data_IF_674826461347
#
_entry.id   IF_674826461347
#
_cell.length_a   1.000
_cell.length_b   1.000
_cell.length_c   1.000
_cell.angle_alpha   90.00
_cell.angle_beta   90.00
_cell.angle_gamma   90.00
#
_symmetry.space_group_name_H-M   'P 1'
#
loop_
_entity.id
_entity.type
_entity.pdbx_description
1 polymer ?
#
# COMPACT_ATOMS: atom_id res chain seq x y z
N UNK A 1 25.87 -34.99 18.60
CA UNK A 1 26.44 -33.91 17.92
C UNK A 1 26.14 -33.87 16.75
N UNK A 2 26.84 -35.30 15.59
CA UNK A 2 27.06 -34.95 13.78
C UNK A 2 25.83 -35.64 13.58
N UNK A 3 25.04 -36.18 14.04
CA UNK A 3 23.79 -36.50 13.60
C UNK A 3 22.04 -35.75 13.26
N UNK A 4 22.38 -34.91 13.86
CA UNK A 4 21.37 -33.64 14.48
C UNK A 4 21.35 -32.84 13.15
N UNK A 5 23.04 -31.98 13.18
CA UNK A 5 22.94 -31.31 11.46
C UNK A 5 23.12 -32.00 10.47
N UNK A 6 23.34 -33.57 10.76
CA UNK A 6 22.98 -34.10 9.48
C UNK A 6 21.65 -33.90 8.66
N UNK A 7 20.75 -34.12 10.04
CA UNK A 7 18.85 -34.35 9.46
C UNK A 7 18.51 -32.89 9.29
N UNK A 8 18.78 -32.16 10.17
CA UNK A 8 18.24 -30.48 9.55
C UNK A 8 18.76 -29.99 8.15
N UNK A 9 19.94 -30.35 7.68
CA UNK A 9 20.64 -30.13 6.23
C UNK A 9 19.59 -30.52 5.53
N UNK A 10 19.35 -32.02 5.47
CA UNK A 10 18.72 -32.82 4.65
C UNK A 10 16.78 -32.10 4.39
N UNK A 11 16.52 -32.12 5.89
CA UNK A 11 15.41 -30.95 6.00
C UNK A 11 15.44 -29.77 5.05
N UNK A 12 16.56 -28.85 5.04
CA UNK A 12 17.04 -27.90 4.59
C UNK A 12 16.39 -27.97 3.21
N UNK A 13 17.14 -29.25 2.37
CA UNK A 13 16.98 -29.25 0.83
C UNK A 13 15.95 -29.66 0.36
N UNK A 14 15.00 -30.80 1.06
CA UNK A 14 13.45 -31.06 1.27
C UNK A 14 12.67 -29.63 0.80
N UNK A 15 13.11 -28.95 2.26
CA UNK A 15 12.22 -27.47 2.10
C UNK A 15 12.69 -26.51 0.88
N UNK A 16 13.84 -26.90 0.40
CA UNK A 16 14.38 -25.97 -0.82
C UNK A 16 13.58 -26.78 -1.98
N UNK A 17 13.40 -27.91 -2.37
CA UNK A 17 12.77 -28.70 -3.44
C UNK A 17 10.91 -28.16 -3.19
N UNK A 18 10.66 -28.44 -2.21
CA UNK A 18 9.09 -28.17 -2.29
C UNK A 18 9.18 -26.46 -2.05
N UNK A 19 9.72 -25.52 -1.78
CA UNK A 19 9.58 -24.07 -1.97
C UNK A 19 9.38 -23.69 -2.86
N UNK A 20 10.52 -24.59 -4.40
CA UNK A 20 10.49 -23.80 -5.49
C UNK A 20 9.48 -23.48 -6.56
N UNK A 21 8.58 -24.73 -6.62
CA UNK A 21 7.46 -24.83 -7.54
C UNK A 21 6.46 -23.62 -6.87
N UNK A 22 6.19 -23.51 -5.44
CA UNK A 22 5.10 -22.17 -5.52
C UNK A 22 5.95 -20.68 -5.44
N UNK A 23 7.11 -20.59 -5.16
CA UNK A 23 7.75 -19.37 -5.39
C UNK A 23 7.80 -18.89 -6.98
N UNK A 24 8.45 -20.13 -8.38
CA UNK A 24 8.27 -20.01 -9.25
C UNK A 24 6.41 -19.60 -10.13
N UNK A 25 5.47 -19.82 -9.34
CA UNK A 25 4.08 -19.36 -9.63
C UNK A 25 3.81 -18.00 -9.01
N UNK A 26 4.19 -18.16 -7.24
CA UNK A 26 4.38 -16.35 -7.12
C UNK A 26 4.68 -15.40 -7.78
N UNK A 27 5.90 -15.78 -8.01
CA UNK A 27 6.31 -14.62 -9.29
C UNK A 27 6.16 -14.63 -10.78
N UNK A 28 5.24 -15.42 -11.68
CA UNK A 28 4.52 -15.56 -12.39
C UNK A 28 3.22 -14.85 -12.45
N UNK A 29 2.87 -15.26 -11.14
CA UNK A 29 1.38 -14.27 -11.27
C UNK A 29 1.76 -12.73 -10.98
N UNK A 30 2.91 -12.18 -9.84
CA UNK A 30 2.94 -11.03 -9.80
C UNK A 30 3.28 -10.36 -10.93
N UNK A 31 4.35 -10.64 -11.91
CA UNK A 31 4.63 -10.70 -13.20
C UNK A 31 3.04 -10.26 -14.04
N UNK A 32 2.79 -11.33 -14.28
CA UNK A 32 1.40 -11.36 -14.63
C UNK A 32 0.00 -9.63 -14.57
N UNK A 33 0.67 -9.87 -13.26
CA UNK A 33 -0.68 -8.38 -12.50
C UNK A 33 0.38 -7.22 -12.80
N UNK A 34 1.52 -7.22 -12.31
CA UNK A 34 2.29 -6.08 -12.94
C UNK A 34 2.49 -5.50 -13.85
N UNK A 35 2.36 -6.46 -14.88
CA UNK A 35 2.09 -6.32 -16.33
C UNK A 35 0.88 -5.98 -16.61
N UNK A 36 -0.18 -6.29 -16.55
CA UNK A 36 -1.43 -5.69 -16.65
C UNK A 36 -1.90 -4.65 -15.77
N UNK A 37 -1.28 -4.16 -14.71
CA UNK A 37 -1.44 -3.11 -14.18
C UNK A 37 -1.02 -2.21 -15.21
N UNK A 38 0.14 -2.21 -15.59
CA UNK A 38 1.00 -0.88 -16.60
C UNK A 38 -0.04 -0.85 -17.97
N UNK A 39 -0.61 -1.71 -18.39
CA UNK A 39 -1.40 -1.27 -19.84
C UNK A 39 -2.66 -0.93 -19.47
N UNK A 40 -2.75 -1.09 -18.09
CA UNK A 40 -4.59 -0.99 -17.81
C UNK A 40 -4.33 0.62 -16.77
N UNK A 41 -3.45 0.89 -16.81
CA UNK A 41 -3.15 2.20 -16.03
C UNK A 41 -3.65 3.80 -16.69
N UNK A 42 -4.87 3.95 -16.40
CA UNK A 42 -5.53 4.85 -17.47
C UNK A 42 -4.91 5.89 -16.76
N UNK A 43 -4.44 7.24 -17.40
CA UNK A 43 -3.98 8.12 -17.57
C UNK A 43 -4.43 9.51 -15.83
N UNK A 44 -5.68 9.25 -15.45
CA UNK A 44 -6.15 9.54 -14.66
C UNK A 44 -6.84 8.73 -13.65
N UNK A 45 -6.74 7.70 -12.84
CA UNK A 45 -7.66 6.94 -11.85
C UNK A 45 -7.77 7.89 -11.14
N UNK A 46 -9.58 8.01 -10.49
CA UNK A 46 -10.14 8.80 -9.79
C UNK A 46 -9.56 8.10 -8.52
N UNK A 47 -9.09 8.40 -7.56
CA UNK A 47 -8.20 7.77 -6.68
C UNK A 47 -9.32 7.06 -5.14
N UNK A 48 -10.55 7.21 -5.37
CA UNK A 48 -11.77 6.50 -4.56
C UNK A 48 -11.92 5.16 -4.57
N UNK A 49 -11.85 4.93 -6.12
CA UNK A 49 -11.95 3.57 -6.51
C UNK A 49 -11.14 2.39 -5.98
N UNK A 50 -11.72 1.20 -5.28
CA UNK A 50 -10.55 0.24 -5.06
C UNK A 50 -9.99 0.41 -5.95
N UNK A 51 -8.58 0.59 -5.81
CA UNK A 51 -7.57 0.90 -7.06
C UNK A 51 -7.14 -0.72 -6.97
N UNK A 52 -7.17 -1.53 -8.08
CA UNK A 52 -6.69 -2.61 -8.09
C UNK A 52 -5.18 -2.70 -7.72
N UNK A 53 -4.44 -1.93 -8.13
CA UNK A 53 -3.08 -1.56 -7.45
C UNK A 53 -3.11 -1.71 -5.66
N UNK A 54 -4.05 -1.22 -4.76
CA UNK A 54 -3.67 -1.26 -3.34
C UNK A 54 -3.93 -2.81 -3.02
N UNK A 55 -5.46 -3.71 -4.07
CA UNK A 55 -5.17 -5.10 -3.45
C UNK A 55 -3.79 -6.04 -4.35
N UNK A 56 -3.46 -5.51 -5.29
CA UNK A 56 -2.26 -5.97 -5.96
C UNK A 56 -0.96 -5.78 -5.28
N UNK A 57 -0.83 -4.76 -4.60
CA UNK A 57 0.33 -4.20 -3.81
C UNK A 57 0.13 -5.37 -2.44
N UNK A 58 -0.83 -5.36 -1.81
CA UNK A 58 -0.90 -6.56 -0.72
C UNK A 58 -0.79 -7.86 -0.79
N UNK A 59 -1.08 -8.22 -2.18
CA UNK A 59 -1.07 -9.43 -3.10
C UNK A 59 0.29 -9.75 -3.11
N UNK A 60 1.62 -8.59 -3.80
CA UNK A 60 2.34 -8.48 -3.87
C UNK A 60 3.69 -8.44 -2.48
N UNK A 61 2.86 -7.87 -1.58
CA UNK A 61 3.50 -7.56 -0.21
C UNK A 61 3.83 -9.11 0.38
N UNK A 62 2.34 -9.90 0.04
CA UNK A 62 2.05 -11.24 0.83
C UNK A 62 3.16 -12.25 0.04
N UNK A 63 2.80 -12.03 -1.44
CA UNK A 63 3.52 -13.23 -2.18
C UNK A 63 5.30 -12.95 -2.13
N UNK A 64 6.07 -11.80 -2.02
CA UNK A 64 7.11 -11.65 -1.39
C UNK A 64 7.86 -11.81 -0.05
N UNK A 65 6.63 -11.59 0.71
CA UNK A 65 7.01 -12.26 2.13
C UNK A 65 6.76 -14.13 2.13
N UNK A 66 6.39 -14.49 1.51
CA UNK A 66 6.16 -15.96 1.15
C UNK A 66 7.56 -16.04 0.53
N UNK A 67 7.87 -15.71 -0.44
CA UNK A 67 9.59 -15.83 -1.30
C UNK A 67 10.45 -15.64 -0.03
N UNK A 68 10.55 -14.71 0.78
CA UNK A 68 11.32 -14.67 2.04
C UNK A 68 11.83 -15.60 2.96
N UNK A 69 10.00 -16.41 3.41
CA UNK A 69 10.68 -17.49 4.30
C UNK A 69 11.13 -18.64 3.75
N UNK A 70 10.53 -18.66 2.13
CA UNK A 70 11.48 -19.49 1.13
C UNK A 70 13.05 -19.46 1.63
N UNK A 71 13.79 -18.63 2.05
CA UNK A 71 15.53 -18.58 2.10
C UNK A 71 15.83 -18.98 3.31
N UNK A 72 14.57 -18.96 4.14
CA UNK A 72 14.94 -19.66 5.67
C UNK A 72 15.85 -21.38 5.40
N UNK A 73 14.94 -22.34 4.52
CA UNK A 73 15.66 -23.68 4.15
C UNK A 73 17.05 -23.38 3.25
N UNK A 74 17.27 -22.31 2.46
CA UNK A 74 18.46 -22.38 1.90
C UNK A 74 19.49 -22.03 2.95
N UNK A 75 19.27 -21.11 4.01
CA UNK A 75 20.35 -20.39 4.87
C UNK A 75 21.15 -21.80 5.33
N UNK A 76 19.57 -22.02 5.76
CA UNK A 76 20.35 -23.83 6.73
C UNK A 76 20.92 -24.88 5.68
N UNK A 77 20.63 -24.90 4.53
CA UNK A 77 21.30 -26.04 3.76
C UNK A 77 22.80 -25.32 2.95
N UNK A 78 23.05 -24.00 3.25
CA UNK A 78 23.85 -23.37 2.25
C UNK A 78 25.46 -23.42 2.71
N UNK A 79 25.68 -24.39 3.27
CA UNK A 79 27.55 -25.18 3.71
C UNK A 79 27.69 -26.47 3.19
N UNK A 80 26.86 -26.81 2.40
CA UNK A 80 26.50 -28.30 1.45
C UNK A 80 26.90 -27.80 0.11
N UNK A 81 27.87 -28.82 -0.42
CA UNK A 81 28.46 -28.59 -1.95
C UNK A 81 27.85 -29.52 -2.57
N UNK A 82 26.39 -29.28 -2.15
CA UNK A 82 25.37 -30.09 -3.55
C UNK A 82 24.97 -29.92 -4.76
N UNK A 83 24.91 -30.60 -6.17
CA UNK A 83 24.63 -30.11 -7.08
C UNK A 83 23.28 -28.84 -7.08
N UNK A 84 22.30 -29.64 -6.35
CA UNK A 84 21.41 -28.71 -6.16
C UNK A 84 21.77 -27.23 -5.68
N UNK A 85 22.41 -27.21 -4.45
CA UNK A 85 22.83 -25.92 -3.91
C UNK A 85 23.17 -24.85 -4.64
N UNK A 86 24.41 -25.43 -5.46
CA UNK A 86 25.00 -24.53 -6.71
C UNK A 86 23.96 -24.24 -7.42
N UNK A 87 23.05 -24.94 -7.86
CA UNK A 87 21.94 -24.05 -8.98
C UNK A 87 20.95 -22.67 -7.60
N UNK A 88 20.19 -23.31 -6.54
CA UNK A 88 20.31 -22.31 -6.21
C UNK A 88 20.97 -21.37 -6.01
N UNK A 89 22.19 -21.16 -5.87
CA UNK A 89 23.00 -19.60 -5.17
C UNK A 89 23.01 -19.24 -6.57
N UNK A 90 23.02 -19.73 -8.15
CA UNK A 90 22.35 -19.18 -9.33
C UNK A 90 21.49 -18.37 -9.25
N UNK A 91 20.38 -19.09 -9.26
CA UNK A 91 18.75 -18.69 -9.17
C UNK A 91 17.86 -17.86 -8.34
N UNK A 92 18.75 -18.08 -7.35
CA UNK A 92 18.33 -16.67 -5.82
C UNK A 92 18.75 -15.51 -6.02
N UNK A 93 19.75 -14.74 -7.01
CA UNK A 93 19.87 -13.07 -7.42
C UNK A 93 19.07 -12.83 -8.15
N UNK A 94 19.03 -13.42 -9.51
CA UNK A 94 17.84 -13.04 -10.63
C UNK A 94 16.04 -12.90 -10.38
N UNK A 95 16.00 -14.32 -8.91
CA UNK A 95 14.71 -14.24 -8.21
C UNK A 95 14.55 -12.91 -7.33
N UNK A 96 15.60 -12.57 -6.83
CA UNK A 96 15.40 -11.31 -5.26
C UNK A 96 15.30 -10.40 -6.70
N UNK A 97 15.94 -10.41 -7.57
CA UNK A 97 15.77 -8.81 -8.95
C UNK A 97 14.43 -9.10 -9.37
N UNK A 98 14.26 -9.97 -9.94
CA UNK A 98 12.87 -10.18 -10.60
C UNK A 98 11.54 -9.54 -9.71
N UNK A 99 11.58 -10.26 -8.17
CA UNK A 99 10.91 -10.05 -7.19
C UNK A 99 10.90 -8.71 -6.86
N UNK A 100 11.90 -8.28 -6.72
CA UNK A 100 12.19 -6.18 -6.66
C UNK A 100 11.06 -5.95 -8.12
N UNK A 101 11.74 -6.13 -8.78
CA UNK A 101 11.26 -5.46 -10.36
C UNK A 101 9.60 -5.61 -10.34
N UNK A 102 8.61 -6.76 -9.89
CA UNK A 102 7.74 -7.06 -9.86
C UNK A 102 6.63 -6.19 -8.62
N UNK A 103 7.66 -5.80 -7.95
CA UNK A 103 6.93 -4.69 -7.22
C UNK A 103 6.89 -3.56 -6.80
N UNK A 104 8.03 -3.07 -8.18
CA UNK A 104 8.02 -1.91 -8.23
C UNK A 104 7.05 -0.43 -8.23
N UNK A 105 6.14 -1.30 -9.01
CA UNK A 105 4.42 -0.78 -9.41
C UNK A 105 3.74 -0.17 -8.00
N UNK A 106 3.59 -1.29 -7.10
CA UNK A 106 2.94 -0.98 -6.00
C UNK A 106 3.87 -0.12 -5.12
N UNK A 107 4.95 0.02 -4.57
CA UNK A 107 5.93 0.26 -4.15
C UNK A 107 5.91 1.91 -4.78
N UNK A 108 5.86 1.76 -6.02
CA UNK A 108 5.96 3.46 -6.74
C UNK A 108 4.42 4.08 -6.44
N UNK A 109 3.52 3.30 -6.25
CA UNK A 109 2.07 4.09 -5.50
C UNK A 109 1.67 4.54 -4.26
N UNK A 110 2.15 3.30 -3.49
CA UNK A 110 2.62 3.51 -2.33
C UNK A 110 3.44 4.98 -1.68
N UNK A 111 4.15 4.84 -2.68
CA UNK A 111 5.21 6.17 -2.93
C UNK A 111 4.45 7.68 -2.62
N UNK A 112 3.69 6.99 -4.29
CA UNK A 112 2.88 8.64 -4.79
C UNK A 112 2.28 9.05 -3.68
N UNK A 113 1.69 7.94 -2.77
CA UNK A 113 0.99 8.70 -1.89
C UNK A 113 1.02 9.25 -0.68
N UNK A 114 2.35 8.69 -0.34
CA UNK A 114 3.02 9.73 0.93
C UNK A 114 4.16 10.73 0.49
N UNK A 115 4.64 11.39 -0.72
CA UNK A 115 4.90 12.19 -1.53
C UNK A 115 4.80 12.87 -2.39
N UNK A 116 5.59 13.93 -2.60
CA UNK A 116 5.01 14.73 -3.76
C UNK A 116 3.82 15.48 -3.27
N UNK A 117 2.27 15.70 -4.05
CA UNK A 117 1.60 16.35 -3.75
C UNK A 117 0.54 15.93 -3.06
N UNK A 118 0.32 14.32 -2.97
CA UNK A 118 -0.43 13.48 -2.24
C UNK A 118 0.09 13.90 -0.71
N UNK A 119 1.44 13.62 -0.40
CA UNK A 119 1.86 13.92 0.94
C UNK A 119 1.78 15.62 1.45
N UNK A 120 1.37 16.35 0.60
CA UNK A 120 1.18 17.90 0.88
C UNK A 120 -0.34 18.00 1.20
N UNK A 121 -1.26 17.08 0.60
CA UNK A 121 -2.73 17.33 0.53
C UNK A 121 -2.77 16.04 1.95
N UNK A 122 -2.28 14.94 2.20
CA UNK A 122 -1.81 14.59 3.27
C UNK A 122 -1.89 15.42 4.57
N UNK A 123 -0.72 16.56 4.53
CA UNK A 123 -0.53 17.35 6.01
C UNK A 123 -2.00 18.59 5.86
N UNK A 124 -2.37 18.76 4.79
CA UNK A 124 -3.07 19.40 4.58
C UNK A 124 -4.30 19.20 5.46
N UNK A 125 -5.22 17.69 4.88
CA UNK A 125 -6.16 17.15 5.59
C UNK A 125 -5.82 17.05 7.06
N UNK A 126 -4.51 16.73 7.45
CA UNK A 126 -3.91 16.49 9.36
C UNK A 126 -4.11 17.39 9.64
N UNK A 127 -3.61 19.04 9.10
CA UNK A 127 -4.30 20.05 9.86
C UNK A 127 -5.48 20.41 10.29
N UNK A 128 -6.08 20.87 9.00
CA UNK A 128 -7.50 20.66 9.10
C UNK A 128 -8.24 20.08 10.12
N UNK A 129 -8.12 18.59 9.49
CA UNK A 129 -8.60 17.44 10.96
C UNK A 129 -8.73 17.53 12.17
N UNK A 130 -7.51 17.75 12.29
CA UNK A 130 -6.69 18.43 14.02
C UNK A 130 -7.55 19.85 14.08
N UNK A 131 -8.09 20.99 13.58
CA UNK A 131 -8.58 21.82 13.92
C UNK A 131 -10.30 21.54 13.88
N UNK A 132 -10.55 20.83 13.31
CA UNK A 132 -11.85 20.11 13.43
C UNK A 132 -12.52 19.10 14.57
N UNK A 133 -11.30 18.79 15.01
CA UNK A 133 -11.58 17.92 16.07
C UNK A 133 -11.57 18.60 17.64
N UNK A 134 -10.80 19.82 17.22
CA UNK A 134 -10.99 20.89 18.41
C UNK A 134 -12.51 21.42 18.99
N UNK A 135 -13.42 20.96 17.83
CA UNK A 135 -14.54 21.61 18.49
C UNK A 135 -15.13 20.46 19.26
N UNK A 136 -15.11 19.28 19.16
CA UNK A 136 -15.40 17.71 19.84
C UNK A 136 -15.19 18.40 21.57
N UNK A 137 -16.07 17.99 22.28
CA UNK A 137 -16.00 18.49 23.32
C UNK A 137 -16.13 16.38 23.91
N UNK A 138 -15.51 15.72 23.28
CA UNK A 138 -15.67 14.56 23.93
C UNK A 138 -14.13 13.75 23.62
N UNK A 139 -13.81 12.91 24.65
CA UNK A 139 -12.18 12.30 24.48
C UNK A 139 -12.14 11.83 23.37
N UNK A 140 -13.29 10.73 22.87
CA UNK A 140 -13.18 10.07 21.69
C UNK A 140 -13.11 10.97 20.54
N UNK A 141 -13.04 12.57 20.54
CA UNK A 141 -12.72 13.45 19.30
C UNK A 141 -14.01 12.99 18.50
N UNK A 142 -15.05 12.57 18.58
CA UNK A 142 -16.36 12.58 17.78
C UNK A 142 -17.41 13.83 17.99
N UNK A 143 -17.81 14.15 17.11
CA UNK A 143 -18.58 15.54 16.99
C UNK A 143 -20.25 14.94 16.99
N UNK A 144 -20.70 15.75 17.67
CA UNK A 144 -22.26 15.69 18.14
C UNK A 144 -22.82 16.95 16.56
N UNK A 145 -24.51 16.81 16.44
CA UNK A 145 -24.22 17.49 15.26
C UNK A 145 -24.60 18.61 15.19
N UNK A 146 -24.64 19.61 16.58
CA UNK A 146 -24.68 20.77 16.72
C UNK A 146 -22.81 21.30 16.78
N UNK A 147 -21.81 20.89 17.26
CA UNK A 147 -20.49 20.49 17.48
C UNK A 147 -19.92 20.39 15.71
N UNK A 148 -20.65 19.56 14.77
CA UNK A 148 -20.61 19.36 13.22
C UNK A 148 -20.86 20.48 12.24
N UNK A 149 -21.83 21.13 12.74
CA UNK A 149 -22.75 22.37 12.23
C UNK A 149 -21.55 23.60 12.28
N UNK A 150 -21.31 23.73 13.39
CA UNK A 150 -20.29 24.76 14.27
C UNK A 150 -18.95 24.28 13.02
N UNK A 151 -18.29 23.45 13.55
CA UNK A 151 -16.94 22.91 12.39
C UNK A 151 -17.14 23.19 10.93
N UNK A 152 -18.60 22.95 10.00
CA UNK A 152 -18.55 22.94 9.00
C UNK A 152 -18.75 24.36 8.42
N UNK A 153 -19.57 25.28 9.25
CA UNK A 153 -19.67 26.59 8.94
C UNK A 153 -17.83 26.90 9.13
N UNK A 154 -17.53 26.76 10.35
CA UNK A 154 -16.18 27.44 10.24
C UNK A 154 -15.00 27.15 8.92
N UNK A 155 -15.40 25.95 8.50
CA UNK A 155 -14.51 25.82 7.36
C UNK A 155 -15.19 26.16 5.87
N UNK A 156 -16.31 26.60 5.92
CA UNK A 156 -17.08 27.24 5.04
C UNK A 156 -16.41 28.53 5.01
N UNK A 157 -15.89 29.06 5.92
CA UNK A 157 -15.49 30.55 5.80
C UNK A 157 -14.20 30.55 5.85
N UNK A 158 -13.29 29.76 5.92
CA UNK A 158 -12.09 29.27 5.61
C UNK A 158 -12.11 28.22 4.36
N UNK A 159 -12.21 28.03 3.85
CA UNK A 159 -12.63 26.96 2.10
C UNK A 159 -10.85 26.59 1.91
N UNK A 160 -10.90 25.11 2.16
CA UNK A 160 -9.10 24.83 1.96
C UNK A 160 -9.60 24.17 0.63
N UNK A 161 -9.14 24.85 -0.37
CA UNK A 161 -8.70 23.97 -1.61
C UNK A 161 -7.00 23.81 -1.98
N UNK A 162 -7.08 22.75 -2.60
CA UNK A 162 -5.65 21.89 -2.83
C UNK A 162 -5.78 21.61 -4.25
N UNK A 163 -4.26 22.17 -5.03
CA UNK A 163 -4.28 22.37 -6.38
C UNK A 163 -3.42 21.12 -6.80
N UNK A 164 -3.25 20.20 -7.56
CA UNK A 164 -2.86 19.00 -8.22
C UNK A 164 -2.44 19.71 -9.42
N UNK A 165 -1.20 19.83 -9.66
CA UNK A 165 -0.46 20.14 -11.17
C UNK A 165 -0.87 19.42 -11.96
N UNK A 166 -1.29 18.35 -12.31
CA UNK A 166 -2.03 17.69 -12.91
C UNK A 166 -3.54 17.59 -13.36
N UNK A 167 -4.02 18.47 -12.69
CA UNK A 167 -5.75 18.74 -12.47
C UNK A 167 -6.10 20.26 -13.04
N UNK A 168 -6.76 20.39 -13.96
CA UNK A 168 -7.15 21.66 -14.49
C UNK A 168 -8.19 22.62 -13.35
N UNK A 169 -8.67 22.34 -12.10
CA UNK A 169 -9.24 22.88 -11.02
C UNK A 169 -8.66 22.16 -9.85
N UNK A 170 -8.69 23.29 -8.71
CA UNK A 170 -8.36 22.50 -7.47
C UNK A 170 -9.40 22.06 -6.75
N UNK A 171 -9.28 20.96 -6.32
CA UNK A 171 -9.79 19.91 -5.44
C UNK A 171 -10.24 20.72 -4.32
N UNK A 172 -11.49 20.69 -3.41
CA UNK A 172 -11.83 21.30 -2.56
C UNK A 172 -12.43 20.51 -1.69
N UNK A 173 -11.72 20.76 -0.33
CA UNK A 173 -11.81 19.91 1.03
C UNK A 173 -13.30 20.57 2.00
N UNK A 174 -13.82 19.12 2.26
CA UNK A 174 -15.19 19.63 2.68
C UNK A 174 -15.40 18.88 3.67
N UNK A 175 -16.48 19.06 4.68
CA UNK A 175 -16.64 18.20 6.15
C UNK A 175 -17.89 16.87 5.40
N UNK A 176 -17.84 15.61 5.50
CA UNK A 176 -18.78 14.54 4.78
C UNK A 176 -19.37 14.35 5.95
N UNK A 177 -18.51 13.57 7.38
CA UNK A 177 -18.98 12.25 8.06
C UNK A 177 -19.41 13.35 9.72
N UNK A 178 -19.75 13.02 10.69
CA UNK A 178 -20.26 13.07 12.06
C UNK A 178 -18.97 12.56 12.74
N UNK A 179 -18.11 11.36 12.35
CA UNK A 179 -17.31 10.32 13.13
C UNK A 179 -16.27 10.75 12.27
N UNK A 180 -14.94 10.74 12.64
CA UNK A 180 -13.80 10.81 11.94
C UNK A 180 -13.71 9.65 11.15
N UNK A 181 -12.65 9.89 9.84
CA UNK A 181 -12.27 11.44 9.50
C UNK A 181 -13.16 12.13 9.10
N UNK A 182 -13.06 13.53 9.42
CA UNK A 182 -14.27 14.01 9.06
C UNK A 182 -14.66 14.61 7.71
N UNK A 183 -13.67 14.76 7.12
CA UNK A 183 -13.35 15.93 5.97
C UNK A 183 -12.81 15.02 4.71
N UNK A 184 -13.20 15.21 3.54
CA UNK A 184 -13.63 14.51 2.37
C UNK A 184 -13.07 15.53 1.04
N UNK A 185 -12.31 14.61 0.13
CA UNK A 185 -11.90 15.79 -0.80
C UNK A 185 -12.97 15.65 -1.96
N UNK A 186 -13.27 17.17 -2.56
CA UNK A 186 -14.15 16.83 -3.74
C UNK A 186 -12.76 17.35 -4.90
N UNK A 187 -13.41 16.33 -6.08
CA UNK A 187 -12.01 16.86 -7.31
C UNK A 187 -13.19 17.14 -8.08
N UNK A 188 -14.50 17.87 -8.43
CA UNK A 188 -15.47 18.38 -9.32
C UNK A 188 -15.78 17.06 -9.65
N UNK A 189 -16.49 17.62 -10.65
CA UNK A 189 -18.01 16.69 -11.37
C UNK A 189 -18.46 15.28 -10.30
N UNK A 190 -18.62 15.78 -9.32
CA UNK A 190 -19.49 14.83 -8.36
C UNK A 190 -18.60 14.01 -8.01
N UNK A 191 -17.10 13.66 -7.90
CA UNK A 191 -16.30 12.80 -7.67
C UNK A 191 -15.54 12.99 -5.90
N UNK A 192 -16.25 12.58 -5.38
CA UNK A 192 -15.88 13.35 -3.99
C UNK A 192 -15.51 11.68 -3.18
N UNK A 193 -14.12 12.23 -2.50
CA UNK A 193 -13.53 11.00 -1.74
C UNK A 193 -13.10 11.32 -0.55
N UNK A 194 -12.90 9.98 0.71
CA UNK A 194 -12.37 10.13 1.97
C UNK A 194 -11.34 9.75 2.20
N UNK A 195 -10.25 10.10 2.96
CA UNK A 195 -8.86 9.18 3.30
C UNK A 195 -9.01 9.22 4.68
N UNK A 196 -7.90 7.99 4.47
CA UNK A 196 -8.00 8.09 6.11
C UNK A 196 -6.34 9.16 6.22
N UNK A 197 -6.17 9.82 7.29
CA UNK A 197 -5.52 10.75 7.23
C UNK A 197 -4.00 10.74 7.75
N UNK A 198 -3.83 9.33 8.10
CA UNK A 198 -2.52 8.97 8.57
C UNK A 198 -1.94 7.71 7.39
N UNK A 199 -3.29 6.91 6.71
CA UNK A 199 -2.41 6.06 5.86
C UNK A 199 -2.91 6.34 4.45
N UNK A 200 -3.81 7.35 4.20
CA UNK A 200 -4.35 7.82 3.07
C UNK A 200 -5.47 6.78 1.90
N UNK A 201 -5.34 5.56 2.81
CA UNK A 201 -6.01 5.20 1.67
C UNK A 201 -7.49 5.63 1.80
N UNK A 202 -8.15 5.39 0.56
CA UNK A 202 -9.73 5.40 0.51
C UNK A 202 -10.38 4.84 0.96
N UNK A 203 -11.46 5.68 2.17
CA UNK A 203 -12.16 4.80 2.87
C UNK A 203 -14.07 4.95 1.99
N UNK A 204 -14.33 6.01 1.33
CA UNK A 204 -15.29 6.24 0.83
C UNK A 204 -15.03 6.58 -0.68
N UNK A 205 -15.43 6.49 -1.88
CA UNK A 205 -15.59 7.19 -2.80
C UNK A 205 -17.32 7.21 -3.25
N UNK A 206 -17.55 8.52 -4.06
CA UNK A 206 -18.54 8.36 -5.16
C UNK A 206 -18.47 8.25 -6.45
#
# INVERSE_FOLDING_TARGET
METSTRWLRRLGIIGLLCWFVPSVSVLLVLSVLGFCEFLLSDSHPFPGDPPAADMLTEIALSGWLFILVGYVPFFVARKESDRILRLWRRVIPPLILLSFLAMSSALAQVGRRHWGEWGLLKAMLQDNEARVRRFSSRADGALSEEEFAQAKAWLLTQPATFHFDAESEPVRIHMRRTVPPYLGVDFGQGQNAVFDPVTMICIYSD
#
